data_IF_814608234567
#
_entry.id   IF_814608234567
#
_cell.length_a   1.000
_cell.length_b   1.000
_cell.length_c   1.000
_cell.angle_alpha   90.00
_cell.angle_beta   90.00
_cell.angle_gamma   90.00
#
_symmetry.space_group_name_H-M   'P 1'
#
loop_
_entity.id
_entity.type
_entity.pdbx_description
1 polymer ?
#
# COMPACT_ATOMS: atom_id res chain seq x y z
N UNK A 1 -15.87 -17.17 11.95
CA UNK A 1 -16.38 -15.83 10.98
C UNK A 1 -16.63 -15.40 9.92
N UNK A 2 -15.84 -16.20 8.88
CA UNK A 2 -16.10 -16.18 7.43
C UNK A 2 -17.08 -16.58 6.75
N UNK A 3 -16.77 -18.14 7.59
CA UNK A 3 -17.99 -19.33 6.87
C UNK A 3 -18.95 -19.26 7.89
N UNK A 4 -19.07 -18.24 8.79
CA UNK A 4 -20.66 -18.14 9.69
C UNK A 4 -20.98 -16.83 9.79
N UNK A 5 -20.66 -15.87 8.33
CA UNK A 5 -21.68 -14.55 7.97
C UNK A 5 -22.99 -14.69 7.38
N UNK A 6 -23.58 -13.78 7.88
CA UNK A 6 -24.86 -13.39 7.34
C UNK A 6 -24.99 -12.60 5.99
N UNK A 7 -23.68 -11.96 6.06
CA UNK A 7 -24.18 -11.19 4.41
C UNK A 7 -23.16 -11.49 3.27
N UNK A 8 -24.42 -11.03 2.47
CA UNK A 8 -24.29 -11.23 1.40
C UNK A 8 -24.14 -10.41 0.04
N UNK A 9 -23.23 -10.85 -0.63
CA UNK A 9 -23.52 -9.61 -2.19
C UNK A 9 -22.25 -8.58 -2.23
N UNK A 10 -22.14 -8.22 -2.15
CA UNK A 10 -21.03 -7.00 -1.82
C UNK A 10 -20.41 -6.86 -0.49
N UNK A 11 -21.19 -6.91 0.68
CA UNK A 11 -20.89 -6.86 2.04
C UNK A 11 -20.41 -8.29 2.43
N UNK A 12 -20.12 -9.07 2.01
CA UNK A 12 -19.70 -10.51 2.11
C UNK A 12 -18.79 -10.16 1.25
N UNK A 13 -18.27 -9.75 -0.04
CA UNK A 13 -16.89 -9.48 -0.63
C UNK A 13 -15.77 -8.99 0.33
N UNK A 14 -16.31 -7.12 0.74
CA UNK A 14 -15.76 -6.38 1.57
C UNK A 14 -15.09 -7.29 3.37
N UNK A 15 -16.41 -8.16 3.61
CA UNK A 15 -15.67 -8.93 4.36
C UNK A 15 -14.69 -9.60 4.20
N UNK A 16 -14.56 -10.71 3.15
CA UNK A 16 -13.57 -11.05 2.41
C UNK A 16 -12.36 -10.63 2.69
N UNK A 17 -11.84 -9.00 1.76
CA UNK A 17 -10.88 -8.68 1.53
C UNK A 17 -10.42 -7.93 3.16
N UNK A 18 -11.10 -7.46 3.65
CA UNK A 18 -10.76 -7.03 5.20
C UNK A 18 -9.91 -8.22 6.27
N UNK A 19 -11.04 -9.31 5.90
CA UNK A 19 -10.28 -10.82 6.87
C UNK A 19 -8.83 -11.18 6.22
N UNK A 20 -8.88 -11.11 4.65
CA UNK A 20 -7.70 -11.52 4.06
C UNK A 20 -6.43 -10.63 4.23
N UNK A 21 -6.75 -9.27 4.24
CA UNK A 21 -5.78 -8.35 4.37
C UNK A 21 -4.89 -8.20 5.94
N UNK A 22 -5.93 -8.63 6.77
CA UNK A 22 -5.80 -9.04 8.13
C UNK A 22 -5.00 -10.04 8.17
N UNK A 23 -5.08 -11.25 7.95
CA UNK A 23 -4.04 -12.38 7.79
C UNK A 23 -2.66 -12.33 6.83
N UNK A 24 -2.52 -11.96 6.16
CA UNK A 24 -1.37 -11.25 5.61
C UNK A 24 -0.65 -10.00 6.29
N UNK A 25 -1.27 -9.00 7.08
CA UNK A 25 -0.77 -8.25 7.70
C UNK A 25 -0.05 -9.11 9.39
N UNK A 26 -0.95 -10.58 9.10
CA UNK A 26 -0.51 -10.85 10.49
C UNK A 26 0.62 -12.09 10.27
N UNK A 27 0.59 -13.03 8.85
CA UNK A 27 1.75 -13.50 8.58
C UNK A 27 3.09 -12.48 7.98
N UNK A 28 3.34 -10.96 7.65
CA UNK A 28 4.01 -10.66 7.26
C UNK A 28 4.56 -9.79 9.11
N UNK A 29 3.96 -9.96 9.96
CA UNK A 29 4.45 -9.44 10.81
C UNK A 29 5.00 -10.60 12.05
N UNK A 30 4.62 -11.56 12.00
CA UNK A 30 5.27 -13.26 12.66
C UNK A 30 6.71 -13.24 11.73
N UNK A 31 6.41 -13.77 10.29
CA UNK A 31 7.13 -14.76 9.72
C UNK A 31 7.62 -13.90 8.18
N UNK A 32 7.58 -12.40 8.32
CA UNK A 32 7.66 -11.24 7.33
C UNK A 32 7.59 -12.13 5.92
N UNK A 33 6.30 -12.93 5.96
CA UNK A 33 5.72 -13.83 4.38
C UNK A 33 4.96 -12.49 3.84
N UNK A 34 5.42 -12.44 2.49
CA UNK A 34 4.19 -11.29 2.17
C UNK A 34 4.11 -11.33 0.32
N UNK A 35 2.63 -11.24 -0.25
CA UNK A 35 2.48 -11.33 -1.49
C UNK A 35 3.45 -11.06 -2.47
N UNK A 36 3.34 -10.71 -3.64
CA UNK A 36 3.62 -10.16 -4.81
C UNK A 36 3.24 -8.69 -4.27
N UNK A 37 4.12 -7.61 -4.72
CA UNK A 37 3.98 -6.50 -4.94
C UNK A 37 3.08 -5.97 -3.66
N UNK A 38 3.67 -6.81 -2.09
CA UNK A 38 3.04 -6.03 -0.77
C UNK A 38 3.27 -4.90 -0.65
N UNK A 39 4.51 -4.73 -0.48
CA UNK A 39 5.42 -3.56 0.07
C UNK A 39 5.64 -2.11 -0.86
N UNK A 40 5.46 -2.79 -2.03
CA UNK A 40 4.97 -1.36 -3.00
C UNK A 40 3.50 -0.33 -2.88
N UNK A 41 2.93 -1.77 -3.07
CA UNK A 41 1.46 -1.25 -3.00
C UNK A 41 1.28 -0.23 -1.24
N UNK A 42 1.67 -0.90 -0.54
CA UNK A 42 1.79 -0.25 1.14
C UNK A 42 3.31 1.30 1.10
N UNK A 43 3.85 1.20 0.12
CA UNK A 43 4.67 2.32 0.31
C UNK A 43 4.21 3.19 -1.06
N UNK A 44 3.32 3.04 -2.05
CA UNK A 44 2.41 3.66 -2.63
C UNK A 44 1.82 4.86 -1.66
N UNK A 45 1.19 4.20 -0.91
CA UNK A 45 -0.06 5.18 0.05
C UNK A 45 0.75 5.79 0.73
N UNK A 46 2.12 5.21 0.98
CA UNK A 46 2.58 5.90 2.60
C UNK A 46 3.78 7.47 1.66
N UNK A 47 4.04 6.89 0.21
CA UNK A 47 4.84 7.69 -0.73
C UNK A 47 4.19 8.99 -0.42
N UNK A 48 2.50 8.24 -1.32
CA UNK A 48 1.53 9.72 -1.56
C UNK A 48 1.39 10.70 -0.16
N UNK A 49 1.09 9.74 1.47
CA UNK A 49 0.53 10.68 1.90
C UNK A 49 1.34 11.18 3.01
N UNK A 50 2.78 10.57 3.56
CA UNK A 50 3.78 10.94 3.97
C UNK A 50 5.19 12.20 3.29
N UNK A 51 5.04 12.14 1.91
CA UNK A 51 5.85 13.06 1.39
C UNK A 51 4.82 13.68 0.22
N UNK A 52 4.36 13.04 -0.45
CA UNK A 52 3.90 13.82 -1.69
C UNK A 52 2.73 15.09 -1.09
N UNK A 53 1.53 14.62 -0.31
CA UNK A 53 0.63 15.76 0.33
C UNK A 53 1.36 16.85 0.71
N UNK A 54 2.89 16.57 1.76
CA UNK A 54 3.06 17.54 2.36
C UNK A 54 4.20 18.22 2.48
N UNK A 55 4.91 18.20 0.94
CA UNK A 55 6.08 18.47 -0.26
C UNK A 55 4.62 19.43 -1.16
N UNK A 56 4.03 18.83 -1.40
CA UNK A 56 2.89 19.76 -2.39
C UNK A 56 2.51 20.72 -1.65
N UNK A 57 2.23 20.90 -0.19
CA UNK A 57 1.34 21.99 0.33
C UNK A 57 2.93 22.73 0.88
N UNK A 58 3.62 21.97 0.77
CA UNK A 58 5.37 23.21 0.96
C UNK A 58 5.48 24.31 -0.07
N UNK A 59 5.31 23.25 -1.33
CA UNK A 59 5.37 24.15 -2.40
C UNK A 59 4.28 24.84 -3.22
N UNK A 60 3.08 24.39 -3.04
CA UNK A 60 1.75 25.41 -3.23
C UNK A 60 2.04 26.71 -2.36
N UNK A 61 2.48 26.96 -1.27
CA UNK A 61 2.13 27.79 -0.50
C UNK A 61 3.75 29.08 -0.63
N UNK A 62 4.63 28.05 -1.03
CA UNK A 62 5.82 28.81 -1.40
C UNK A 62 5.26 29.43 -2.56
N UNK A 63 5.03 29.26 -3.51
CA UNK A 63 4.74 29.86 -5.07
C UNK A 63 3.15 30.79 -4.80
N UNK A 64 3.00 30.61 -3.89
CA UNK A 64 1.40 31.00 -3.63
C UNK A 64 0.32 30.40 -4.67
N UNK A 65 0.56 29.49 -5.25
CA UNK A 65 -0.03 28.83 -6.39
C UNK A 65 -0.78 27.05 -5.61
N UNK A 66 -2.25 27.26 -5.36
CA UNK A 66 -2.57 26.48 -4.85
C UNK A 66 -2.81 24.76 -5.63
N UNK A 67 -3.02 25.68 -7.16
CA UNK A 67 -2.77 24.23 -8.19
C UNK A 67 -1.52 23.32 -8.36
N UNK A 68 -0.17 23.93 -7.53
CA UNK A 68 0.75 23.42 -7.28
C UNK A 68 0.97 22.46 -6.39
N UNK A 69 0.34 22.05 -5.38
CA UNK A 69 -0.31 21.02 -4.66
C UNK A 69 0.16 19.44 -5.19
N UNK A 70 -0.65 19.73 -6.22
CA UNK A 70 -0.65 18.76 -6.96
C UNK A 70 0.78 17.91 -7.22
N UNK A 71 1.94 18.35 -7.68
CA UNK A 71 3.11 18.07 -7.42
C UNK A 71 3.76 17.23 -6.64
N UNK A 72 3.37 17.24 -5.46
CA UNK A 72 3.59 16.72 -4.32
C UNK A 72 2.97 15.03 -4.49
N UNK A 73 2.27 14.85 -5.67
CA UNK A 73 1.71 13.38 -5.31
C UNK A 73 2.16 12.91 -6.43
N UNK A 74 2.60 12.99 -7.44
CA UNK A 74 4.04 12.51 -8.30
C UNK A 74 5.36 12.08 -7.42
N UNK A 75 5.39 12.85 -7.09
CA UNK A 75 6.84 12.53 -5.87
C UNK A 75 6.76 11.94 -5.08
N UNK A 76 5.81 11.93 -4.16
CA UNK A 76 5.81 11.02 -3.01
C UNK A 76 5.30 9.73 -3.92
N UNK A 77 4.54 9.81 -5.00
CA UNK A 77 4.06 8.12 -5.56
C UNK A 77 5.65 7.69 -6.02
N UNK A 78 6.48 8.12 -6.76
CA UNK A 78 8.09 8.35 -7.12
C UNK A 78 8.74 7.41 -6.28
N UNK A 79 8.69 8.15 -5.56
CA UNK A 79 9.52 8.07 -3.22
C UNK A 79 8.59 6.13 -3.22
N UNK A 80 7.53 6.25 -2.95
CA UNK A 80 6.74 4.91 -2.67
C UNK A 80 6.69 3.92 -3.61
N UNK A 81 6.81 3.89 -4.88
CA UNK A 81 7.06 2.92 -5.50
C UNK A 81 8.87 2.43 -5.33
N UNK A 82 9.58 3.44 -5.68
CA UNK A 82 11.07 2.88 -5.51
C UNK A 82 10.99 2.47 -4.13
N UNK A 83 10.91 2.82 -3.15
CA UNK A 83 10.94 2.22 -1.58
C UNK A 83 10.44 0.85 -1.33
N UNK A 84 8.86 0.84 -1.71
CA UNK A 84 8.45 -0.38 -1.86
C UNK A 84 8.63 -1.39 -3.01
N UNK A 85 9.54 -1.02 -4.09
CA UNK A 85 9.57 -2.05 -4.56
C UNK A 85 10.81 -2.84 -4.25
N UNK A 86 11.81 -1.89 -3.85
CA UNK A 86 13.32 -2.63 -3.27
C UNK A 86 12.78 -3.51 -2.29
N UNK A 87 11.69 -3.28 -0.93
CA UNK A 87 11.30 -4.21 0.12
C UNK A 87 10.84 -5.43 -0.86
N UNK A 88 9.93 -5.32 -1.57
CA UNK A 88 9.60 -6.70 -2.33
C UNK A 88 10.72 -7.03 -2.68
N UNK A 89 11.80 -6.62 -3.37
CA UNK A 89 12.70 -7.57 -3.93
C UNK A 89 13.62 -7.91 -3.21
N UNK A 90 13.81 -7.38 -2.22
CA UNK A 90 13.92 -7.76 -0.95
C UNK A 90 13.81 -9.41 -0.15
N UNK A 91 12.46 -9.17 -0.04
CA UNK A 91 11.76 -10.42 0.18
C UNK A 91 11.46 -11.57 -0.82
N UNK A 92 11.66 -11.21 -2.09
CA UNK A 92 11.84 -12.26 -3.19
C UNK A 92 13.35 -12.84 -2.90
N UNK A 93 14.47 -12.41 -2.67
CA UNK A 93 15.86 -12.65 -2.84
C UNK A 93 15.65 -13.72 -1.24
N UNK A 94 15.11 -13.07 -0.41
CA UNK A 94 15.08 -14.23 0.74
C UNK A 94 14.09 -14.72 0.82
N UNK A 95 13.69 -15.48 -0.16
CA UNK A 95 12.79 -16.33 -0.45
C UNK A 95 11.51 -15.98 0.35
N UNK A 96 10.83 -15.30 1.02
CA UNK A 96 9.94 -14.99 2.01
C UNK A 96 8.70 -14.56 0.98
N UNK A 97 8.85 -14.23 -0.29
CA UNK A 97 8.26 -13.69 -1.21
C UNK A 97 6.77 -15.08 -1.77
N UNK A 98 5.75 -14.96 -1.20
CA UNK A 98 4.28 -15.76 -2.01
C UNK A 98 4.19 -15.53 -3.32
N UNK A 99 4.17 -16.21 -4.27
CA UNK A 99 3.65 -16.41 -5.73
C UNK A 99 2.47 -16.04 -5.48
N UNK A 100 1.79 -15.51 -5.00
CA UNK A 100 0.31 -14.65 -4.90
C UNK A 100 0.24 -13.11 -5.26
N UNK A 101 -0.25 -12.79 -6.14
CA UNK A 101 -1.17 -11.31 -6.45
C UNK A 101 -2.02 -10.57 -5.53
N UNK A 102 -2.45 -10.00 -4.85
CA UNK A 102 -3.47 -9.62 -4.11
C UNK A 102 -4.35 -8.85 -5.06
N UNK A 103 -5.26 -8.80 -5.85
CA UNK A 103 -6.15 -7.99 -6.58
C UNK A 103 -7.57 -7.44 -5.95
N UNK A 104 -7.48 -6.36 -5.56
CA UNK A 104 -8.96 -5.98 -5.11
C UNK A 104 -9.64 -5.76 -6.15
#
# INVERSE_FOLDING_TARGET
>A
VINSAAQNGNDFKKLIKQKQSKIIKLVEKEAKIVPKNYYRNVWLAVGMSAFGLPIGVAIGLAVKNIGLLAIGLPIGMGIGVVVGTRLDKKAAQEGRQLDVEIKY
#
